data_IF_611746452726
#
_entry.id   IF_611746452726
#
_cell.length_a   1.000
_cell.length_b   1.000
_cell.length_c   1.000
_cell.angle_alpha   90.00
_cell.angle_beta   90.00
_cell.angle_gamma   90.00
#
_symmetry.space_group_name_H-M   'P 1'
#
loop_
_entity.id
_entity.type
_entity.pdbx_description
1 polymer ?
#
# COMPACT_ATOMS: atom_id res chain seq x y z
N UNK A 1 3.67 16.82 8.37
CA UNK A 1 1.48 16.81 8.44
C UNK A 1 1.61 17.22 9.44
N UNK A 2 1.62 17.46 10.43
CA UNK A 2 0.80 18.15 11.54
C UNK A 2 0.81 19.81 11.62
N UNK A 3 1.53 20.35 11.05
CA UNK A 3 1.31 21.62 10.56
C UNK A 3 0.38 22.10 9.23
N UNK A 4 0.50 20.91 8.35
CA UNK A 4 -0.71 21.08 7.23
C UNK A 4 -2.09 20.88 7.96
N UNK A 5 -2.47 20.13 9.32
CA UNK A 5 -3.25 19.61 9.40
C UNK A 5 -3.81 20.78 10.43
N UNK A 6 -3.11 22.10 11.08
CA UNK A 6 -3.94 23.15 11.54
C UNK A 6 -4.15 24.43 10.70
N UNK A 7 -4.47 24.38 9.47
CA UNK A 7 -4.88 24.52 8.11
C UNK A 7 -5.91 24.37 7.57
N UNK A 8 -5.99 23.33 7.54
CA UNK A 8 -6.86 22.21 6.59
C UNK A 8 -7.81 21.13 7.42
N UNK A 9 -9.23 21.20 7.43
CA UNK A 9 -10.33 20.09 7.56
C UNK A 9 -9.95 18.90 6.56
N UNK A 10 -9.26 19.43 5.97
CA UNK A 10 -9.21 17.81 4.32
C UNK A 10 -8.35 16.87 4.94
N UNK A 11 -8.65 15.70 4.53
CA UNK A 11 -7.77 14.71 4.43
C UNK A 11 -6.72 14.96 3.58
N UNK A 12 -5.52 14.88 3.77
CA UNK A 12 -4.47 15.14 3.17
C UNK A 12 -4.12 13.98 2.10
N UNK A 13 -3.55 14.52 1.02
CA UNK A 13 -2.93 12.88 0.37
C UNK A 13 -1.47 13.22 -0.36
N UNK A 14 -0.73 12.62 0.08
CA UNK A 14 0.42 12.19 -0.38
C UNK A 14 0.84 11.12 -0.94
N UNK A 15 1.99 11.70 -1.96
CA UNK A 15 2.37 10.72 -3.42
C UNK A 15 3.58 9.64 -2.66
N UNK A 16 3.51 8.64 -3.09
CA UNK A 16 4.31 7.57 -2.74
C UNK A 16 4.69 6.74 -3.59
N UNK A 17 6.57 6.45 -4.15
CA UNK A 17 6.67 6.39 -5.14
C UNK A 17 7.23 5.29 -4.44
N UNK A 18 7.51 4.30 -5.65
CA UNK A 18 7.78 2.81 -5.92
C UNK A 18 8.76 2.44 -7.02
N UNK A 19 9.87 1.30 -7.01
CA UNK A 19 10.23 0.65 -7.67
C UNK A 19 11.59 1.41 -7.77
N UNK A 20 11.78 2.33 -7.10
CA UNK A 20 13.31 3.31 -7.63
C UNK A 20 13.81 2.63 -6.75
N UNK A 21 15.76 2.73 -7.65
CA UNK A 21 16.78 1.79 -6.89
C UNK A 21 18.29 2.66 -7.76
N UNK A 22 18.54 3.58 -7.02
CA UNK A 22 19.82 4.83 -7.07
C UNK A 22 20.75 4.08 -7.38
N UNK A 23 21.09 2.68 -7.27
CA UNK A 23 21.97 1.67 -7.72
C UNK A 23 21.76 0.74 -8.87
N UNK A 24 20.39 0.94 -9.38
CA UNK A 24 20.32 0.04 -10.49
C UNK A 24 20.55 -1.69 -10.24
N UNK A 25 19.85 -1.92 -8.82
CA UNK A 25 19.96 -3.14 -8.50
C UNK A 25 18.83 -3.82 -8.15
N UNK A 26 17.79 -4.09 -9.28
CA UNK A 26 16.27 -4.55 -9.43
C UNK A 26 16.68 -6.33 -8.97
N UNK A 27 17.37 -6.61 -7.83
CA UNK A 27 16.93 -8.00 -7.79
C UNK A 27 15.53 -8.62 -6.99
N UNK A 28 15.37 -9.73 -6.67
CA UNK A 28 14.34 -10.06 -6.00
C UNK A 28 13.85 -9.55 -4.39
N UNK A 29 15.67 -9.38 -4.18
CA UNK A 29 15.63 -9.29 -2.31
C UNK A 29 15.12 -7.30 -2.82
N UNK A 30 15.75 -6.54 -3.53
CA UNK A 30 15.06 -5.30 -3.87
C UNK A 30 13.43 -5.05 -4.11
N UNK A 31 13.39 -5.71 -4.86
CA UNK A 31 11.67 -6.01 -5.25
C UNK A 31 10.97 -6.03 -3.45
N UNK A 32 11.09 -6.83 -3.50
CA UNK A 32 10.43 -7.08 -1.53
C UNK A 32 10.63 -6.36 -0.62
N UNK A 33 12.07 -5.54 -0.84
CA UNK A 33 12.31 -4.87 0.24
C UNK A 33 11.32 -3.36 -0.33
N UNK A 34 11.42 -3.01 -1.98
CA UNK A 34 10.45 -2.15 -2.06
C UNK A 34 8.90 -1.59 -1.54
N UNK A 35 8.61 -3.31 -1.66
CA UNK A 35 7.07 -3.24 -1.55
C UNK A 35 7.01 -3.39 0.27
N UNK A 36 7.79 -3.85 1.58
CA UNK A 36 7.65 -3.47 2.63
C UNK A 36 7.45 -1.97 2.87
N UNK A 37 8.80 -1.41 2.06
CA UNK A 37 8.98 0.09 2.04
C UNK A 37 7.57 0.48 2.06
N UNK A 38 7.01 0.44 0.60
CA UNK A 38 5.83 0.78 0.37
C UNK A 38 4.71 1.26 1.80
N UNK A 39 4.21 -0.28 2.04
CA UNK A 39 3.49 -0.73 2.93
C UNK A 39 3.76 0.24 4.99
N UNK A 40 5.28 0.42 5.30
CA UNK A 40 5.60 1.52 6.08
C UNK A 40 5.12 2.70 5.96
N UNK A 41 5.24 3.44 4.74
CA UNK A 41 4.83 4.76 4.05
C UNK A 41 3.19 4.81 4.52
N UNK A 42 2.33 3.59 3.59
CA UNK A 42 1.30 3.59 4.05
C UNK A 42 0.51 3.96 5.52
N UNK A 43 1.12 2.95 6.10
CA UNK A 43 0.92 2.44 7.60
C UNK A 43 1.32 4.08 8.72
N UNK A 44 2.66 4.62 7.57
CA UNK A 44 2.08 6.13 8.52
C UNK A 44 1.37 7.07 8.42
N UNK A 45 0.77 6.79 6.69
CA UNK A 45 0.02 7.89 6.38
C UNK A 45 -1.22 7.79 7.10
N UNK A 46 -1.64 6.58 7.00
CA UNK A 46 -3.03 6.05 7.86
C UNK A 46 -2.82 6.75 9.49
N UNK A 47 -1.64 6.70 10.10
CA UNK A 47 -1.55 6.59 11.49
C UNK A 47 -1.93 8.76 11.56
N UNK A 48 -1.33 9.29 10.69
CA UNK A 48 -1.66 10.74 10.55
C UNK A 48 -2.58 10.83 9.39
N UNK A 49 -3.69 10.36 9.25
CA UNK A 49 -4.89 10.69 9.02
C UNK A 49 -5.04 10.69 7.29
N UNK A 50 -3.84 10.78 6.79
CA UNK A 50 -3.59 10.95 5.05
C UNK A 50 -3.91 10.04 4.39
N UNK A 51 -3.84 10.30 2.91
CA UNK A 51 -3.98 9.53 2.45
C UNK A 51 -3.18 9.40 1.64
N UNK A 52 -2.44 7.58 1.23
CA UNK A 52 -1.48 7.82 0.12
C UNK A 52 -2.20 7.34 -1.50
N UNK A 53 -1.18 8.82 -2.52
CA UNK A 53 -1.71 8.12 -3.74
C UNK A 53 -0.18 7.18 -4.47
N UNK A 54 -0.47 6.09 -4.61
CA UNK A 54 0.70 5.65 -4.91
C UNK A 54 0.69 5.61 -6.44
N UNK A 55 2.12 5.62 -7.15
CA UNK A 55 2.73 6.43 -8.42
C UNK A 55 3.99 5.40 -8.71
N UNK A 56 3.13 4.34 -9.30
CA UNK A 56 4.40 3.23 -10.21
C UNK A 56 5.59 3.72 -10.53
N UNK A 57 7.13 3.72 -10.04
CA UNK A 57 7.87 4.55 -10.52
C UNK A 57 8.35 3.21 -11.27
N UNK A 58 9.05 4.08 -12.76
CA UNK A 58 9.73 3.43 -14.18
C UNK A 58 9.41 1.80 -14.53
N UNK A 59 10.14 0.87 -13.31
CA UNK A 59 10.09 -0.47 -13.91
C UNK A 59 9.80 -1.25 -13.06
N UNK A 60 8.45 -0.71 -12.08
CA UNK A 60 7.74 -1.87 -11.95
C UNK A 60 7.47 -3.28 -12.35
N UNK A 61 6.96 -2.72 -13.92
CA UNK A 61 6.82 -4.05 -14.67
C UNK A 61 7.55 -5.21 -15.03
N UNK A 62 8.97 -4.63 -14.55
CA UNK A 62 9.66 -6.07 -14.26
C UNK A 62 10.03 -6.51 -13.17
N UNK A 63 9.34 -5.97 -11.94
CA UNK A 63 9.46 -6.81 -10.91
C UNK A 63 8.74 -8.30 -11.41
N UNK A 64 9.65 -9.06 -10.16
CA UNK A 64 8.41 -10.33 -10.22
C UNK A 64 6.79 -10.59 -9.05
N UNK A 65 7.14 -9.23 -8.72
CA UNK A 65 5.81 -8.96 -7.72
C UNK A 65 5.03 -7.79 -8.49
N UNK A 66 5.12 -7.41 -9.84
CA UNK A 66 4.16 -5.91 -10.44
C UNK A 66 2.74 -6.70 -10.16
N UNK A 67 2.30 -7.57 -9.93
CA UNK A 67 0.54 -7.44 -9.30
C UNK A 67 0.47 -7.09 -8.12
N UNK A 68 1.15 -7.08 -6.84
CA UNK A 68 1.05 -6.74 -5.73
C UNK A 68 0.97 -5.09 -5.76
N UNK A 69 2.15 -4.21 -6.68
CA UNK A 69 1.99 -3.05 -6.69
C UNK A 69 0.90 -2.67 -7.31
N UNK A 70 0.40 -3.30 -8.42
CA UNK A 70 -1.27 -2.84 -9.01
C UNK A 70 -1.69 -3.11 -8.55
N UNK A 71 -2.11 -3.89 -7.53
CA UNK A 71 -2.77 -4.37 -6.36
C UNK A 71 -3.30 -3.30 -5.42
N UNK A 72 -1.91 -2.64 -4.74
CA UNK A 72 -1.86 -1.33 -3.45
C UNK A 72 -2.45 -0.21 -4.49
N UNK A 73 -1.93 0.12 -5.73
CA UNK A 73 -2.41 1.41 -6.12
C UNK A 73 -3.87 0.95 -6.31
N UNK A 74 -4.47 0.41 -6.81
CA UNK A 74 -5.96 -0.14 -7.52
C UNK A 74 -6.58 0.08 -5.76
N UNK A 75 -6.12 -0.26 -4.65
CA UNK A 75 -6.76 -0.25 -3.19
C UNK A 75 -6.35 1.21 -2.68
N UNK A 76 -5.52 2.03 -2.67
CA UNK A 76 -4.74 3.24 -2.59
C UNK A 76 -5.27 4.18 -2.95
N UNK A 77 -5.81 4.63 -4.22
CA UNK A 77 -5.85 5.02 -5.07
C UNK A 77 -7.34 5.70 -5.60
N UNK A 78 -7.81 5.15 -4.51
CA UNK A 78 -9.75 5.07 -4.53
C UNK A 78 -10.00 5.13 -3.04
N UNK A 79 -9.82 6.40 -2.64
CA UNK A 79 -10.35 6.79 -1.45
C UNK A 79 -11.39 6.14 -0.59
N UNK A 80 -12.47 6.04 -2.03
CA UNK A 80 -13.69 5.56 -1.17
C UNK A 80 -13.66 4.11 -0.91
N UNK A 81 -12.61 3.32 -1.50
CA UNK A 81 -12.00 1.95 -0.98
C UNK A 81 -10.81 2.16 0.27
N UNK A 82 -9.90 2.48 -0.10
CA UNK A 82 -9.01 2.90 0.97
C UNK A 82 -9.08 3.02 2.53
N UNK A 83 -10.41 4.12 2.67
CA UNK A 83 -11.21 4.31 3.66
C UNK A 83 -11.84 3.24 4.80
N UNK A 84 -12.41 2.70 3.34
CA UNK A 84 -13.45 1.91 4.01
C UNK A 84 -12.63 0.09 4.72
N UNK A 85 -11.81 -0.35 3.63
CA UNK A 85 -11.37 -1.23 3.93
C UNK A 85 -10.26 -1.64 3.80
N UNK A 86 -9.78 -2.84 4.42
CA UNK A 86 -8.15 -3.27 4.46
C UNK A 86 -8.05 -3.79 3.16
N UNK A 87 -6.37 -3.73 3.05
CA UNK A 87 -5.88 -4.43 1.85
C UNK A 87 -6.74 -5.72 0.93
N UNK A 88 -6.61 -6.49 2.54
CA UNK A 88 -7.25 -8.13 2.25
C UNK A 88 -8.62 -8.29 2.26
N UNK A 89 -9.22 -6.64 2.90
CA UNK A 89 -10.40 -6.92 2.32
C UNK A 89 -11.56 -6.57 0.98
N UNK A 90 -10.25 -5.32 0.33
CA UNK A 90 -10.16 -5.25 -0.83
C UNK A 90 -9.96 -6.68 -2.21
N UNK A 91 -8.96 -7.15 -1.87
CA UNK A 91 -8.99 -8.31 -2.44
C UNK A 91 -9.85 -9.46 -2.37
N UNK A 92 -10.74 -9.66 -1.06
CA UNK A 92 -11.31 -10.85 -1.13
C UNK A 92 -12.89 -9.69 -1.76
N UNK A 93 -13.20 -8.39 -1.60
CA UNK A 93 -13.76 -7.66 -2.91
C UNK A 93 -13.87 -8.45 -4.18
N UNK A 94 -12.69 -7.96 -4.42
CA UNK A 94 -12.63 -8.52 -5.79
C UNK A 94 -12.91 -10.01 -6.80
N UNK A 95 -12.99 -11.14 -5.19
CA UNK A 95 -13.00 -12.63 -5.49
C UNK A 95 -11.30 -13.26 -5.33
N UNK A 96 -12.18 -14.44 -5.16
CA UNK A 96 -10.85 -15.14 -4.39
C UNK A 96 -10.04 -15.90 -6.04
N UNK A 97 -10.67 -15.59 -6.97
CA UNK A 97 -10.31 -16.29 -8.46
C UNK A 97 -9.34 -14.98 -9.16
N UNK A 98 -9.89 -13.41 -8.57
CA UNK A 98 -9.62 -12.64 -9.54
C UNK A 98 -7.71 -12.95 -9.59
N UNK A 99 -7.14 -12.30 -10.24
CA UNK A 99 -5.70 -11.66 -9.98
C UNK A 99 -4.99 -11.08 -8.64
N UNK A 100 -6.06 -10.18 -8.52
CA UNK A 100 -5.39 -9.17 -6.97
C UNK A 100 -5.67 -10.31 -6.06
N UNK A 101 -6.80 -11.11 -6.05
CA UNK A 101 -6.87 -12.20 -4.44
C UNK A 101 -5.39 -12.93 -4.73
N UNK A 102 -5.26 -13.31 -5.96
CA UNK A 102 -4.28 -14.45 -6.09
C UNK A 102 -2.89 -13.70 -5.62
N UNK A 103 -2.62 -12.23 -6.34
CA UNK A 103 -1.26 -11.78 -6.34
C UNK A 103 -0.75 -11.88 -5.13
N UNK A 104 -1.23 -11.17 -3.99
CA UNK A 104 -1.47 -10.80 -2.68
C UNK A 104 -1.39 -11.75 -1.65
N UNK A 105 -2.01 -12.89 -2.18
CA UNK A 105 -2.18 -14.59 -1.10
C UNK A 105 -0.80 -15.16 -2.02
N UNK A 106 -0.29 -14.98 -3.31
CA UNK A 106 0.93 -15.88 -3.22
C UNK A 106 2.35 -14.78 -2.66
N UNK A 107 2.21 -13.68 -2.33
CA UNK A 107 3.12 -12.71 -2.16
C UNK A 107 3.11 -12.89 -0.46
N UNK A 108 1.90 -13.11 0.39
CA UNK A 108 1.82 -13.55 1.59
C UNK A 108 2.20 -15.01 1.84
N UNK A 109 2.38 -15.72 1.00
CA UNK A 109 2.48 -17.09 1.47
C UNK A 109 4.14 -17.39 1.60
N UNK A 110 4.50 -16.22 0.77
CA UNK A 110 5.95 -16.23 0.50
C UNK A 110 6.98 -15.39 1.79
N UNK A 111 6.23 -14.49 2.35
CA UNK A 111 6.51 -13.33 3.05
C UNK A 111 5.17 -13.17 4.03
N UNK A 112 5.39 -14.08 4.81
CA UNK A 112 4.20 -13.96 5.81
C UNK A 112 3.58 -12.60 6.73
N UNK A 113 5.11 -12.33 6.81
CA UNK A 113 4.49 -11.08 7.88
C UNK A 113 4.17 -9.83 7.10
N UNK A 114 4.03 -10.00 5.85
CA UNK A 114 3.04 -8.90 5.02
C UNK A 114 1.23 -9.04 5.53
N UNK A 115 1.24 -10.05 6.10
CA UNK A 115 -0.58 -10.03 6.66
C UNK A 115 -0.62 -8.65 7.39
N UNK A 116 0.73 -8.66 8.03
CA UNK A 116 -0.15 -7.23 9.22
C UNK A 116 -0.40 -6.27 8.44
N UNK A 117 0.45 -5.75 7.12
CA UNK A 117 0.16 -4.56 6.72
C UNK A 117 -0.94 -4.82 6.08
N UNK A 118 -1.71 -6.18 5.55
CA UNK A 118 -2.96 -6.41 4.69
C UNK A 118 -3.90 -6.17 5.26
N UNK A 119 -3.95 -6.03 7.32
CA UNK A 119 -5.10 -6.41 7.62
C UNK A 119 -5.09 -4.72 8.25
N UNK A 120 -4.55 -3.50 8.21
CA UNK A 120 -4.26 -2.29 8.29
C UNK A 120 -5.68 -1.64 7.85
N UNK A 121 -6.34 -0.98 8.74
CA UNK A 121 -7.56 -0.03 8.32
C UNK A 121 -7.35 1.23 8.67
N UNK A 122 -7.33 1.86 7.49
CA UNK A 122 -7.60 4.02 7.98
C UNK A 122 -8.30 4.06 9.08
N UNK A 123 -9.62 3.78 9.13
CA UNK A 123 -10.61 4.02 10.63
C UNK A 123 -9.69 3.59 11.97
N UNK A 124 -9.34 2.23 11.80
CA UNK A 124 -9.03 1.30 12.70
C UNK A 124 -7.56 2.76 13.30
N UNK A 125 -6.76 2.80 12.66
CA UNK A 125 -5.49 2.83 12.36
C UNK A 125 -5.90 4.77 13.03
N UNK A 126 -7.03 5.40 12.78
CA UNK A 126 -7.11 6.61 13.15
C UNK A 126 -8.00 6.95 14.70
N UNK A 127 -8.84 5.21 15.05
CA UNK A 127 -9.73 5.55 16.07
C UNK A 127 -8.42 4.96 17.06
N UNK A 128 -6.98 4.15 17.02
CA UNK A 128 -6.18 4.03 17.80
C UNK A 128 -5.60 4.91 18.59
N UNK A 129 -5.30 6.17 18.10
CA UNK A 129 -4.94 7.56 18.65
C UNK A 129 -5.89 8.27 19.51
N UNK A 130 -6.93 7.26 20.32
CA UNK A 130 -8.24 8.08 20.57
C UNK A 130 -7.92 7.33 21.83
#
# INVERSE_FOLDING_TARGET
>A
MALARKYTDRVLKFYCFTGFDRNDKWDRAFWRQDIFDLFTRIELLMRHRCLPYVMRFNRYEESPYRGVYISIARWCNQPSFFKKKSLREFAELNGRSSACYRYLSDFEERFPEVGYFYDLKFERSNNNGV
#
